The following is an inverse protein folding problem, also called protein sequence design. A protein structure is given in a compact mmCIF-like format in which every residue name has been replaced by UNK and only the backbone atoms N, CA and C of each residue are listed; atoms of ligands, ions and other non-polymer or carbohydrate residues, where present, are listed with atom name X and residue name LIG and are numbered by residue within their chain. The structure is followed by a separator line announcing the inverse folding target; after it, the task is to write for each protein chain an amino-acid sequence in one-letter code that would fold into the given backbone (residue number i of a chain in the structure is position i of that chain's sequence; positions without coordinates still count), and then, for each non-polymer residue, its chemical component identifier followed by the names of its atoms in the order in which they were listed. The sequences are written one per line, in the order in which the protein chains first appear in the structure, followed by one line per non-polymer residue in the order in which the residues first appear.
data_IF_469647855139
#
_entry.id   IF_469647855139
#
_cell.length_a   1.000
_cell.length_b   1.000
_cell.length_c   1.000
_cell.angle_alpha   90.00
_cell.angle_beta   90.00
_cell.angle_gamma   90.00
#
_symmetry.space_group_name_H-M   'P 1'
#
loop_
_entity.id
_entity.type
_entity.pdbx_description
1 polymer ?
#
# COMPACT_ATOMS: atom_id res chain seq x y z
N UNK A 1 19.23 -10.37 -0.98
CA UNK A 1 18.37 -11.45 -0.07
C UNK A 1 16.69 -12.32 -0.84
N UNK A 2 16.06 -12.84 -1.00
CA UNK A 2 14.87 -12.87 -1.31
C UNK A 2 13.72 -13.54 -0.18
N UNK A 3 12.73 -12.74 0.12
CA UNK A 3 12.19 -13.34 1.19
C UNK A 3 11.44 -15.40 1.18
N UNK A 4 11.74 -15.80 2.04
CA UNK A 4 11.03 -17.24 2.49
C UNK A 4 10.09 -17.06 2.60
N UNK A 5 9.51 -16.41 2.96
CA UNK A 5 8.08 -16.42 3.09
C UNK A 5 7.31 -15.44 3.49
N UNK A 6 5.91 -14.95 3.26
CA UNK A 6 5.38 -13.53 3.73
C UNK A 6 4.46 -14.21 5.34
N UNK A 7 4.63 -13.50 6.10
CA UNK A 7 4.16 -13.73 7.12
C UNK A 7 2.73 -12.99 7.39
N UNK A 8 1.72 -13.62 8.02
CA UNK A 8 0.56 -13.44 8.62
C UNK A 8 0.74 -11.92 9.01
N UNK A 9 -0.51 -10.95 8.84
CA UNK A 9 -0.69 -10.03 9.55
C UNK A 9 -0.97 -10.00 10.60
N UNK A 10 -0.55 -8.90 11.68
CA UNK A 10 -1.53 -8.69 12.87
C UNK A 10 -0.56 -9.43 13.82
N UNK A 11 0.55 -10.33 13.35
CA UNK A 11 1.35 -11.21 14.36
C UNK A 11 0.75 -12.71 14.92
N UNK A 12 0.05 -12.97 14.23
CA UNK A 12 -1.20 -14.10 13.88
C UNK A 12 -0.58 -15.24 14.27
N UNK A 13 -0.64 -16.18 15.79
CA UNK A 13 0.10 -17.01 15.78
C UNK A 13 -1.01 -18.80 15.60
N UNK A 14 -2.16 -18.49 15.76
CA UNK A 14 -3.36 -19.49 15.66
C UNK A 14 -3.34 -20.54 14.17
N UNK A 15 -2.55 -19.62 13.41
CA UNK A 15 -2.08 -20.52 11.73
C UNK A 15 -0.95 -21.71 12.16
N UNK A 16 -1.39 -22.86 11.61
CA UNK A 16 -0.62 -23.64 11.46
C UNK A 16 0.33 -23.42 10.45
N UNK A 17 0.99 -24.41 10.83
CA UNK A 17 2.32 -24.58 9.79
C UNK A 17 1.77 -24.54 8.14
N UNK A 18 0.54 -25.44 8.08
CA UNK A 18 -0.01 -25.63 6.39
C UNK A 18 -1.09 -24.37 6.10
N UNK A 19 -1.26 -23.91 7.65
CA UNK A 19 -2.05 -22.24 7.25
C UNK A 19 -1.21 -20.74 7.05
N UNK A 20 0.23 -21.01 7.50
CA UNK A 20 1.37 -20.23 6.93
C UNK A 20 1.46 -20.04 5.39
N UNK A 21 1.69 -21.55 5.32
CA UNK A 21 2.83 -22.19 3.46
C UNK A 21 1.08 -21.28 2.62
N UNK A 22 -0.16 -21.56 2.97
CA UNK A 22 -0.98 -21.32 2.20
C UNK A 22 -0.85 -19.67 2.14
N UNK A 23 -1.28 -19.19 3.39
CA UNK A 23 -0.87 -17.69 3.47
C UNK A 23 0.10 -17.16 2.18
N UNK A 24 1.04 -17.47 2.20
CA UNK A 24 2.46 -16.68 1.69
C UNK A 24 2.73 -17.13 0.12
N UNK A 25 1.99 -18.69 -0.27
CA UNK A 25 1.39 -19.04 -1.89
C UNK A 25 0.51 -17.76 -2.13
N UNK A 26 -0.40 -17.86 -1.48
CA UNK A 26 -1.50 -16.71 -2.01
C UNK A 26 -0.92 -15.41 -2.27
N UNK A 27 -0.15 -14.79 -1.46
CA UNK A 27 0.39 -13.49 -1.61
C UNK A 27 1.38 -13.53 -3.09
N UNK A 28 2.00 -14.52 -3.18
CA UNK A 28 3.39 -14.57 -3.85
C UNK A 28 2.42 -14.64 -5.32
N UNK A 29 1.13 -15.37 -5.21
CA UNK A 29 -0.06 -15.45 -6.86
C UNK A 29 -0.46 -14.64 -7.04
N UNK A 30 -0.60 -13.61 -5.82
CA UNK A 30 -1.60 -12.61 -6.07
C UNK A 30 -0.32 -11.08 -6.55
N UNK A 31 0.41 -11.74 -6.08
CA UNK A 31 1.70 -10.19 -6.60
C UNK A 31 2.23 -10.80 -8.16
N UNK A 32 2.43 -11.90 -8.14
CA UNK A 32 2.86 -12.34 -9.68
C UNK A 32 1.28 -12.30 -10.59
N UNK A 33 0.24 -12.34 -10.01
CA UNK A 33 -0.79 -11.94 -11.31
C UNK A 33 -1.20 -10.41 -11.58
N UNK A 34 -0.57 -9.73 -10.38
CA UNK A 34 -0.48 -8.20 -10.49
C UNK A 34 0.49 -7.46 -11.52
N UNK A 35 1.49 -7.93 -11.54
CA UNK A 35 2.96 -7.99 -12.05
C UNK A 35 2.53 -8.49 -13.80
N UNK A 36 1.64 -9.61 -13.67
CA UNK A 36 1.36 -9.87 -15.40
C UNK A 36 0.06 -9.35 -15.62
N UNK A 37 -0.45 -8.37 -15.38
CA UNK A 37 -1.78 -7.83 -15.67
C UNK A 37 -2.84 -9.03 -16.17
N UNK A 38 -3.03 -10.06 -15.33
CA UNK A 38 -3.91 -11.03 -15.61
C UNK A 38 -5.45 -11.22 -14.38
N UNK A 39 -6.36 -10.23 -14.74
CA UNK A 39 -7.37 -10.15 -13.78
C UNK A 39 -8.24 -11.21 -14.55
N UNK A 40 -9.02 -12.27 -13.71
CA UNK A 40 -9.89 -12.94 -13.58
C UNK A 40 -11.26 -12.42 -13.60
N UNK A 41 -11.86 -11.95 -14.60
CA UNK A 41 -13.63 -11.10 -14.62
C UNK A 41 -13.35 -9.56 -14.52
N UNK A 42 -12.36 -9.31 -14.25
CA UNK A 42 -13.01 -7.26 -14.58
C UNK A 42 -11.59 -6.87 -15.26
N UNK A 43 -11.95 -6.33 -16.63
CA UNK A 43 -10.98 -5.73 -18.00
C UNK A 43 -9.54 -6.31 -17.72
N UNK A 44 -9.18 -6.43 -18.96
CA UNK A 44 -7.47 -6.30 -19.05
C UNK A 44 -7.29 -5.35 -18.05
N UNK A 45 -6.83 -5.57 -16.97
CA UNK A 45 -5.62 -4.84 -16.23
C UNK A 45 -3.93 -4.87 -16.29
N UNK A 46 -3.69 -3.87 -16.77
CA UNK A 46 -2.43 -3.52 -17.33
C UNK A 46 -1.63 -4.21 -16.23
N UNK A 47 -0.28 -4.54 -16.96
CA UNK A 47 0.64 -5.26 -16.17
C UNK A 47 1.25 -4.16 -15.01
N UNK A 48 1.74 -4.33 -14.02
CA UNK A 48 2.05 -3.58 -12.95
C UNK A 48 3.48 -3.29 -12.41
N UNK A 49 4.19 -2.78 -13.04
CA UNK A 49 5.74 -2.84 -13.24
C UNK A 49 6.05 -2.27 -11.61
N UNK A 50 5.62 -1.52 -10.95
CA UNK A 50 5.82 -1.19 -9.55
C UNK A 50 6.05 -2.40 -8.63
N UNK A 51 5.05 -3.44 -9.05
CA UNK A 51 5.16 -4.97 -8.21
C UNK A 51 6.30 -6.09 -8.31
N UNK A 52 6.97 -6.01 -7.33
CA UNK A 52 7.70 -7.60 -7.12
C UNK A 52 7.31 -8.74 -6.68
N UNK A 53 7.54 -10.14 -6.76
CA UNK A 53 7.48 -10.70 -5.53
C UNK A 53 8.77 -11.40 -5.07
N UNK A 54 8.53 -10.98 -3.82
CA UNK A 54 9.92 -10.92 -2.74
C UNK A 54 10.33 -12.09 -2.57
N UNK A 55 9.67 -13.18 -2.72
CA UNK A 55 10.10 -14.70 -2.81
C UNK A 55 11.13 -15.34 -3.58
N UNK A 56 10.63 -14.13 -4.84
CA UNK A 56 11.82 -14.85 -6.46
C UNK A 56 12.52 -13.45 -6.67
N UNK A 57 12.58 -12.84 -6.20
CA UNK A 57 13.10 -11.26 -6.47
C UNK A 57 13.93 -11.12 -5.56
N UNK A 58 15.42 -11.59 -5.68
CA UNK A 58 16.65 -11.19 -4.82
C UNK A 58 16.31 -9.05 -5.00
N UNK A 59 16.02 -8.79 -3.41
CA UNK A 59 16.21 -7.05 -3.20
C UNK A 59 17.26 -6.69 -2.38
N UNK A 60 17.70 -6.12 -2.18
CA UNK A 60 18.65 -5.68 -1.19
C UNK A 60 17.71 -4.32 -0.59
N UNK A 61 17.59 -4.48 0.54
CA UNK A 61 17.09 -3.36 1.67
C UNK A 61 17.63 -2.02 1.26
N UNK A 62 16.97 -0.68 0.08
CA UNK A 62 17.62 0.28 1.06
C UNK A 62 17.10 1.02 1.50
N UNK A 63 17.56 1.43 2.41
CA UNK A 63 16.52 2.43 3.44
C UNK A 63 17.00 4.14 2.98
N UNK A 64 15.69 4.49 2.53
CA UNK A 64 15.70 5.95 2.43
C UNK A 64 15.07 6.43 3.23
N UNK A 65 15.27 8.19 4.02
CA UNK A 65 14.02 8.33 4.88
C UNK A 65 13.11 9.30 3.93
N UNK A 66 11.84 8.74 3.95
CA UNK A 66 10.48 8.79 3.49
C UNK A 66 10.30 10.50 4.06
N UNK A 67 10.62 11.51 3.10
CA UNK A 67 10.10 12.52 3.82
C UNK A 67 8.24 12.95 3.24
N UNK A 68 7.39 13.08 3.89
CA UNK A 68 5.57 13.63 3.73
C UNK A 68 5.90 14.63 4.04
N UNK A 69 5.87 15.52 2.80
CA UNK A 69 5.01 17.15 3.08
C UNK A 69 3.74 16.37 3.40
N UNK A 70 3.59 16.42 5.16
CA UNK A 70 2.62 16.04 6.07
C UNK A 70 1.25 17.06 5.87
N UNK A 71 1.28 18.16 4.88
CA UNK A 71 0.42 18.78 4.73
C UNK A 71 0.19 18.86 2.76
N UNK A 72 -1.10 19.12 2.09
CA UNK A 72 -1.58 19.60 1.03
C UNK A 72 -0.70 21.59 0.84
N UNK A 73 -0.46 21.61 -0.21
CA UNK A 73 0.09 22.79 -0.25
C UNK A 73 -0.31 23.75 0.17
N UNK A 74 -1.98 23.74 -0.50
CA UNK A 74 -2.27 24.80 -0.12
C UNK A 74 -2.65 25.39 1.68
N UNK A 75 -2.87 24.26 2.77
CA UNK A 75 -2.74 23.92 3.79
C UNK A 75 -0.68 24.69 4.28
N UNK A 76 -0.07 24.52 3.66
CA UNK A 76 1.72 24.67 3.57
C UNK A 76 1.01 26.79 3.62
N UNK A 77 0.42 27.00 2.31
CA UNK A 77 0.42 28.36 2.00
C UNK A 77 -0.11 28.97 3.21
N UNK A 78 -0.95 28.58 3.68
CA UNK A 78 -1.78 29.67 4.43
C UNK A 78 -1.43 29.53 6.20
N UNK A 79 -1.10 28.40 6.92
CA UNK A 79 -0.77 28.29 7.87
C UNK A 79 0.81 28.72 8.17
N UNK A 80 1.26 29.38 9.16
CA UNK A 80 2.12 30.17 9.38
C UNK A 80 3.41 29.12 9.97
N UNK A 81 2.26 27.95 10.77
CA UNK A 81 3.10 27.11 11.68
C UNK A 81 2.75 25.79 11.44
N UNK A 82 3.45 24.58 12.05
CA UNK A 82 2.60 23.24 11.86
C UNK A 82 1.71 23.36 12.83
N UNK A 83 1.31 23.57 14.19
CA UNK A 83 -0.15 23.86 14.72
C UNK A 83 -1.24 24.06 14.12
N UNK A 84 -0.81 25.63 13.23
CA UNK A 84 -2.13 25.41 12.38
C UNK A 84 -2.26 25.01 11.48
N UNK A 85 -1.08 24.10 10.92
CA UNK A 85 -1.33 23.23 9.63
C UNK A 85 -2.37 22.04 9.96
N UNK A 86 -2.30 21.10 11.56
CA UNK A 86 -2.72 20.14 11.76
C UNK A 86 -4.10 21.13 12.16
N UNK A 87 -4.39 21.77 12.99
CA UNK A 87 -5.92 22.17 12.99
C UNK A 87 -6.31 22.43 11.93
N UNK A 88 -6.10 23.14 10.26
CA UNK A 88 -6.28 23.49 9.36
C UNK A 88 -6.98 22.10 8.59
N UNK A 89 -5.90 21.14 8.79
CA UNK A 89 -6.05 19.65 7.95
C UNK A 89 -7.33 19.14 8.99
N UNK A 90 -7.32 19.10 9.83
CA UNK A 90 -8.14 18.22 11.15
C UNK A 90 -9.82 19.38 11.00
N UNK A 91 -9.67 20.08 10.74
CA UNK A 91 -10.84 21.24 10.33
C UNK A 91 -11.24 20.49 8.90
N UNK A 92 -10.39 20.37 8.01
CA UNK A 92 -10.94 20.19 6.47
C UNK A 92 -11.29 18.24 6.15
N UNK A 93 -11.65 17.70 7.35
CA UNK A 93 -12.07 16.05 7.48
C UNK A 93 -13.20 16.16 6.93
N UNK A 94 -14.06 17.06 7.20
CA UNK A 94 -15.71 17.22 7.01
C UNK A 94 -16.13 16.86 5.74
N UNK A 95 -15.16 17.28 4.53
CA UNK A 95 -15.39 17.27 3.45
C UNK A 95 -15.11 16.02 2.69
N UNK A 96 -14.14 15.17 3.24
CA UNK A 96 -14.66 13.93 2.97
C UNK A 96 -15.50 12.67 2.38
N UNK A 97 -16.48 13.49 1.72
CA UNK A 97 -17.80 13.26 1.09
C UNK A 97 -16.95 12.45 -0.51
N UNK A 98 -16.96 11.21 -0.06
CA UNK A 98 -17.24 10.50 -1.76
C UNK A 98 -18.54 10.74 -2.25
N UNK A 99 -18.54 12.16 -2.77
CA UNK A 99 -19.66 12.40 -3.77
C UNK A 99 -18.83 11.77 -5.10
N UNK A 100 -18.52 11.37 -5.76
CA UNK A 100 -18.92 11.50 -7.17
C UNK A 100 -19.85 12.02 -7.68
N UNK A 101 -19.42 13.62 -8.27
CA UNK A 101 -20.13 14.08 -9.15
C UNK A 101 -20.31 13.74 -10.43
N UNK A 102 -21.30 12.90 -10.72
CA UNK A 102 -21.58 12.79 -12.46
C UNK A 102 -23.33 12.08 -12.72
N UNK A 103 -23.81 13.11 -12.70
CA UNK A 103 -24.89 13.44 -13.26
C UNK A 103 -26.04 14.94 -13.69
#
# INVERSE_FOLDING_TARGET
MTLDVFNPPGNVTDLSPTGRKHWSNFLADVTDRAIRGKSRGEGQRQPRAQFYNLTKTDTDAIHQDVSWIGFPRQVMIRATSDRQRWIAADGSRDLQTNTANGA
#
